data_IF_869632098911
#
_entry.id   IF_869632098911
#
_cell.length_a   1.000
_cell.length_b   1.000
_cell.length_c   1.000
_cell.angle_alpha   90.00
_cell.angle_beta   90.00
_cell.angle_gamma   90.00
#
_symmetry.space_group_name_H-M   'P 1'
#
loop_
_entity.id
_entity.type
_entity.pdbx_description
1 polymer ?
#
# COMPACT_ATOMS: atom_id res chain seq x y z
N UNK A 1 -13.25 -10.10 12.43
CA UNK A 1 -14.30 -10.26 10.92
C UNK A 1 -14.77 -10.94 10.37
N UNK A 2 -14.16 -11.90 9.54
CA UNK A 2 -14.35 -12.74 8.74
C UNK A 2 -16.01 -13.56 9.70
N UNK A 3 -15.88 -14.46 10.49
CA UNK A 3 -16.91 -15.13 11.27
C UNK A 3 -17.76 -14.05 11.21
N UNK A 4 -18.03 -12.94 11.10
CA UNK A 4 -19.34 -12.36 11.23
C UNK A 4 -19.79 -12.43 9.89
N UNK A 5 -18.87 -11.74 8.84
CA UNK A 5 -19.60 -11.86 7.82
C UNK A 5 -20.42 -12.95 7.52
N UNK A 6 -19.72 -14.74 7.71
CA UNK A 6 -20.10 -15.36 7.30
C UNK A 6 -21.27 -15.68 7.92
N UNK A 7 -21.79 -15.37 9.43
CA UNK A 7 -23.07 -15.70 10.23
C UNK A 7 -24.30 -14.04 9.46
N UNK A 8 -23.78 -13.41 9.67
CA UNK A 8 -24.44 -11.86 9.42
C UNK A 8 -24.28 -10.93 8.50
N UNK A 9 -24.15 -11.46 6.80
CA UNK A 9 -23.97 -11.28 5.67
C UNK A 9 -22.91 -10.56 5.69
N UNK A 10 -22.60 -9.70 4.40
CA UNK A 10 -22.10 -8.74 3.71
C UNK A 10 -21.85 -7.26 4.16
N UNK A 11 -23.00 -6.71 4.89
CA UNK A 11 -22.55 -5.49 6.03
C UNK A 11 -22.77 -5.75 7.18
N UNK A 12 -22.32 -5.57 8.05
CA UNK A 12 -22.31 -5.43 9.59
C UNK A 12 -22.01 -4.36 10.67
N UNK A 13 -22.89 -4.07 11.58
CA UNK A 13 -22.44 -3.25 12.09
C UNK A 13 -21.12 -3.19 13.32
N UNK A 14 -20.11 -2.90 13.94
CA UNK A 14 -19.49 -4.06 14.57
C UNK A 14 -19.31 -2.48 15.77
N UNK A 15 -19.81 -1.71 15.63
CA UNK A 15 -19.85 -0.46 16.94
C UNK A 15 -21.10 0.49 16.47
N UNK A 16 -21.18 1.30 17.37
CA UNK A 16 -21.87 2.65 17.68
C UNK A 16 -21.64 3.29 16.13
N UNK A 17 -20.51 3.31 15.53
CA UNK A 17 -20.17 4.41 14.58
C UNK A 17 -19.44 3.79 13.51
N UNK A 18 -19.68 2.44 13.58
CA UNK A 18 -18.49 1.62 12.60
C UNK A 18 -19.40 0.62 12.31
N UNK A 19 -19.13 0.18 10.95
CA UNK A 19 -19.70 -1.11 9.94
C UNK A 19 -18.90 -1.17 9.21
N UNK A 20 -18.46 -2.75 9.05
CA UNK A 20 -17.55 -3.54 8.15
C UNK A 20 -18.44 -4.26 6.96
N UNK A 21 -18.16 -3.66 5.58
CA UNK A 21 -18.35 -4.11 4.04
C UNK A 21 -17.59 -4.89 3.35
N UNK A 22 -18.21 -6.30 3.03
CA UNK A 22 -17.62 -7.13 2.14
C UNK A 22 -18.26 -6.89 0.74
N UNK A 23 -19.09 -6.21 0.32
CA UNK A 23 -19.50 -6.82 -1.03
C UNK A 23 -18.84 -5.51 -1.96
N UNK A 24 -18.39 -5.94 -3.07
CA UNK A 24 -17.66 -5.33 -4.10
C UNK A 24 -18.21 -3.52 -4.65
N UNK A 25 -20.02 -3.69 -4.27
CA UNK A 25 -20.38 -2.45 -4.87
C UNK A 25 -20.11 -1.31 -3.38
N UNK A 26 -20.27 -1.64 -2.46
CA UNK A 26 -19.69 -1.16 -1.46
C UNK A 26 -18.09 -0.66 -1.22
N UNK A 27 -17.10 -1.15 -1.88
CA UNK A 27 -16.01 -0.37 -2.16
C UNK A 27 -16.48 0.69 -2.89
N UNK A 28 -16.81 0.28 -4.00
CA UNK A 28 -16.51 1.28 -4.81
C UNK A 28 -17.46 2.83 -4.51
N UNK A 29 -18.72 2.57 -3.50
CA UNK A 29 -19.38 3.38 -2.82
C UNK A 29 -18.23 4.73 -1.65
N UNK A 30 -17.89 3.42 -1.47
CA UNK A 30 -16.61 4.27 -0.27
C UNK A 30 -15.14 4.95 -0.45
N UNK A 31 -15.30 3.86 -1.64
CA UNK A 31 -13.71 4.09 -1.68
C UNK A 31 -13.48 4.71 -3.87
N UNK A 32 -14.47 4.69 -3.91
CA UNK A 32 -14.47 5.05 -5.69
C UNK A 32 -14.01 6.32 -5.95
N UNK A 33 -14.00 6.71 -7.47
CA UNK A 33 -13.88 8.00 -7.86
C UNK A 33 -15.35 9.00 -7.07
N UNK A 34 -15.36 9.74 -6.81
CA UNK A 34 -16.38 10.73 -6.69
C UNK A 34 -16.80 11.42 -7.79
N UNK A 35 -18.11 11.48 -8.18
CA UNK A 35 -18.44 12.34 -9.20
C UNK A 35 -18.77 13.44 -8.42
N UNK A 36 -18.75 14.54 -9.30
CA UNK A 36 -19.23 16.13 -8.64
C UNK A 36 -19.96 15.93 -7.85
N UNK A 37 -19.57 16.88 -6.58
CA UNK A 37 -20.78 17.33 -5.63
C UNK A 37 -20.44 15.96 -4.62
N UNK A 38 -20.52 14.99 -4.82
CA UNK A 38 -20.20 14.23 -3.53
C UNK A 38 -18.74 14.21 -2.58
N UNK A 39 -18.94 14.41 -1.34
CA UNK A 39 -17.55 14.49 -0.66
C UNK A 39 -17.12 12.78 -0.21
N UNK A 40 -15.60 12.92 -0.05
CA UNK A 40 -15.54 11.78 0.38
C UNK A 40 -15.29 11.27 1.79
N UNK A 41 -15.04 10.27 2.26
CA UNK A 41 -15.09 9.86 3.43
C UNK A 41 -13.87 10.56 4.40
N UNK A 42 -13.71 10.99 5.47
CA UNK A 42 -12.78 11.58 5.89
C UNK A 42 -11.89 10.51 6.56
N UNK A 43 -10.72 10.46 6.74
CA UNK A 43 -10.21 9.32 7.21
C UNK A 43 -10.28 9.38 8.92
N UNK A 44 -10.67 8.09 9.56
CA UNK A 44 -10.49 8.08 10.63
C UNK A 44 -9.51 8.28 11.38
N UNK A 45 -8.56 8.92 11.97
CA UNK A 45 -7.41 9.49 12.48
C UNK A 45 -7.16 8.39 13.65
N UNK A 46 -8.07 7.95 13.96
CA UNK A 46 -7.86 6.38 15.15
C UNK A 46 -6.70 5.28 14.75
N UNK A 47 -6.88 5.09 13.38
CA UNK A 47 -6.21 3.88 12.56
C UNK A 47 -4.93 4.41 11.95
N UNK A 48 -4.25 5.83 12.26
CA UNK A 48 -3.48 6.22 11.94
C UNK A 48 -2.41 7.09 13.01
N UNK A 49 -1.10 6.79 12.60
CA UNK A 49 -0.42 7.07 13.42
C UNK A 49 -0.09 9.02 13.36
N UNK A 50 -0.50 9.64 13.80
CA UNK A 50 -1.00 11.21 13.86
C UNK A 50 0.62 11.57 14.10
N UNK A 51 1.44 12.19 13.34
CA UNK A 51 2.83 12.62 13.92
C UNK A 51 2.65 14.18 14.61
N UNK A 52 3.74 13.89 15.74
CA UNK A 52 3.88 15.21 16.49
C UNK A 52 4.40 16.63 16.14
N UNK A 53 4.55 16.63 14.84
CA UNK A 53 4.79 17.78 13.66
C UNK A 53 3.50 17.74 12.97
N UNK A 54 3.31 19.33 12.99
CA UNK A 54 1.93 19.96 11.97
C UNK A 54 2.11 19.40 10.64
N UNK A 55 3.04 18.62 9.84
CA UNK A 55 3.04 17.78 8.95
C UNK A 55 2.36 16.84 8.56
N UNK A 56 0.97 17.35 7.85
CA UNK A 56 0.15 16.16 7.79
C UNK A 56 0.43 15.43 6.43
N UNK A 57 0.84 14.14 6.35
CA UNK A 57 1.40 13.48 5.03
C UNK A 57 0.14 13.07 4.37
N UNK A 58 0.29 12.86 3.01
CA UNK A 58 -0.82 11.99 1.74
C UNK A 58 -1.72 11.53 2.62
N UNK A 59 -1.10 10.35 3.36
CA UNK A 59 -1.82 9.05 4.08
C UNK A 59 -2.73 9.57 5.34
N UNK A 60 -2.71 10.92 5.85
CA UNK A 60 -3.75 11.22 6.51
C UNK A 60 -4.02 12.51 6.39
N UNK A 61 -3.87 13.47 5.76
CA UNK A 61 -4.29 14.82 4.87
C UNK A 61 -5.82 14.31 4.54
N UNK A 62 -6.19 15.60 5.16
CA UNK A 62 -8.06 16.22 4.75
C UNK A 62 -8.36 16.16 3.12
N UNK A 63 -9.16 16.37 3.00
CA UNK A 63 -9.91 15.99 1.34
C UNK A 63 -9.00 17.44 0.68
N UNK A 64 -8.80 18.29 0.68
CA UNK A 64 -7.96 19.45 0.31
C UNK A 64 -6.76 19.35 0.48
N UNK A 65 -5.95 19.21 1.47
CA UNK A 65 -4.86 19.18 1.49
C UNK A 65 -4.04 17.54 0.89
N UNK A 66 -4.96 16.52 1.00
CA UNK A 66 -4.77 15.26 0.33
C UNK A 66 -5.04 14.97 -1.46
N UNK A 67 -5.78 15.98 -1.77
CA UNK A 67 -5.74 16.65 -3.55
C UNK A 67 -4.61 17.10 -3.90
N UNK A 68 -3.92 18.29 -2.76
CA UNK A 68 -2.89 19.08 -3.08
C UNK A 68 -1.91 18.17 -3.47
N UNK A 69 -1.56 17.39 -2.15
CA UNK A 69 -0.37 16.17 -2.34
C UNK A 69 -0.08 15.73 -3.37
N UNK A 70 -1.94 14.70 -3.65
CA UNK A 70 -1.84 13.81 -4.80
C UNK A 70 -1.78 14.07 -5.86
N UNK A 71 -1.87 15.57 -6.68
CA UNK A 71 -1.45 16.21 -7.61
C UNK A 71 0.02 16.53 -7.74
N UNK A 72 0.46 16.66 -6.51
CA UNK A 72 2.19 16.89 -6.69
C UNK A 72 2.81 16.01 -7.03
N UNK A 73 2.22 14.66 -6.26
CA UNK A 73 2.67 13.15 -5.98
C UNK A 73 2.57 12.85 -7.75
N UNK A 74 1.60 12.46 -7.91
CA UNK A 74 0.96 11.87 -9.20
C UNK A 74 2.12 11.93 -10.71
N UNK A 75 2.83 12.63 -10.70
CA UNK A 75 3.84 13.17 -11.58
C UNK A 75 4.84 11.84 -11.38
N UNK A 76 5.03 11.69 -9.85
CA UNK A 76 6.27 10.63 -10.02
C UNK A 76 5.54 8.91 -10.75
N UNK A 77 3.56 9.24 -10.53
CA UNK A 77 3.76 7.55 -10.59
C UNK A 77 2.84 7.26 -11.92
N UNK A 78 3.28 8.89 -13.02
CA UNK A 78 3.12 8.35 -14.49
C UNK A 78 3.36 7.08 -14.97
N UNK A 79 2.74 6.74 -16.29
CA UNK A 79 3.26 6.27 -17.36
C UNK A 79 4.55 5.81 -17.42
N UNK A 80 5.26 7.38 -17.70
CA UNK A 80 6.53 7.82 -18.13
C UNK A 80 7.76 7.54 -17.61
N UNK A 81 7.06 8.15 -15.99
CA UNK A 81 7.82 8.32 -14.80
C UNK A 81 8.13 6.47 -14.48
N UNK A 82 7.32 5.43 -14.62
CA UNK A 82 7.07 4.38 -14.57
C UNK A 82 8.51 3.53 -14.92
N UNK A 83 8.13 3.91 -16.48
CA UNK A 83 9.10 3.34 -17.48
C UNK A 83 10.79 3.51 -17.27
N UNK A 84 10.34 5.16 -16.63
CA UNK A 84 12.09 5.20 -16.38
C UNK A 84 12.60 4.71 -15.25
N UNK A 85 12.10 4.07 -14.19
CA UNK A 85 12.75 3.32 -13.01
C UNK A 85 12.74 1.61 -13.63
N UNK A 86 12.44 1.54 -15.09
CA UNK A 86 13.00 -0.14 -15.54
C UNK A 86 14.40 -0.19 -14.88
N UNK A 87 15.34 0.07 -15.13
CA UNK A 87 16.70 -0.12 -15.07
C UNK A 87 16.57 0.06 -13.65
N UNK A 88 16.28 0.56 -12.44
CA UNK A 88 16.36 0.27 -10.97
C UNK A 88 16.02 -1.07 -10.40
N UNK A 89 14.37 -1.29 -10.93
CA UNK A 89 13.64 -2.14 -10.59
C UNK A 89 14.64 -3.91 -11.34
N UNK A 90 14.94 -3.69 -12.50
CA UNK A 90 15.99 -5.11 -13.32
C UNK A 90 17.45 -4.77 -12.04
N UNK A 91 17.61 -4.00 -12.52
CA UNK A 91 19.14 -3.88 -11.70
C UNK A 91 18.71 -5.02 -9.69
N UNK A 92 17.75 -4.37 -9.36
CA UNK A 92 17.62 -4.80 -7.93
C UNK A 92 17.00 -6.10 -7.59
N UNK A 93 16.18 -6.31 -8.89
CA UNK A 93 15.71 -8.02 -9.15
C UNK A 93 17.14 -9.02 -9.44
N UNK A 94 17.97 -8.38 -10.70
CA UNK A 94 18.62 -9.61 -11.12
C UNK A 94 19.55 -9.56 -9.80
N UNK A 95 20.60 -8.50 -9.11
CA UNK A 95 20.91 -8.74 -7.81
C UNK A 95 20.12 -9.38 -6.89
N UNK A 96 18.88 -9.44 -6.50
CA UNK A 96 17.93 -10.30 -6.22
C UNK A 96 18.15 -11.81 -6.52
N UNK A 97 18.30 -12.06 -7.45
CA UNK A 97 18.56 -13.21 -7.86
C UNK A 97 19.71 -13.79 -7.79
N UNK A 98 20.91 -12.63 -8.56
CA UNK A 98 22.26 -13.01 -8.32
C UNK A 98 22.47 -13.59 -7.05
N UNK A 99 22.10 -13.28 -5.65
CA UNK A 99 22.85 -13.42 -4.47
C UNK A 99 22.42 -14.71 -3.78
N UNK A 100 20.52 -14.69 -4.06
CA UNK A 100 20.00 -16.51 -4.32
C UNK A 100 20.60 -17.47 -4.86
N UNK A 101 20.67 -17.95 -5.81
CA UNK A 101 21.98 -18.36 -6.50
C UNK A 101 23.69 -18.71 -6.12
N UNK A 102 23.76 -17.67 -5.36
CA UNK A 102 25.22 -17.48 -4.74
C UNK A 102 25.33 -18.55 -3.96
N UNK A 103 24.02 -18.03 -2.95
CA UNK A 103 23.58 -18.74 -1.93
C UNK A 103 23.63 -20.20 -1.96
N UNK A 104 22.40 -20.18 -2.75
CA UNK A 104 22.28 -22.02 -3.27
C UNK A 104 23.27 -22.86 -3.57
N UNK A 105 24.51 -21.80 -3.64
CA UNK A 105 25.99 -22.31 -4.58
C UNK A 105 26.99 -23.12 -3.60
N UNK A 106 27.30 -22.07 -2.74
CA UNK A 106 28.06 -21.85 -1.38
C UNK A 106 27.73 -22.74 -0.50
N UNK A 107 26.18 -23.66 0.01
CA UNK A 107 26.43 -24.17 1.10
C UNK A 107 26.27 -25.62 1.06
N UNK A 108 26.68 -26.07 -0.42
CA UNK A 108 26.27 -27.66 -0.80
C UNK A 108 25.23 -28.27 -0.69
N UNK A 109 23.91 -27.37 -0.04
CA UNK A 109 22.92 -27.58 0.67
C UNK A 109 21.78 -26.82 -0.04
N UNK A 110 20.65 -26.87 -0.22
CA UNK A 110 20.05 -25.91 -0.27
C UNK A 110 19.64 -25.77 1.07
N UNK A 111 20.27 -24.32 1.41
CA UNK A 111 19.49 -23.91 2.86
C UNK A 111 18.17 -23.05 2.61
N UNK A 112 17.57 -23.20 3.84
CA UNK A 112 16.48 -22.61 3.51
C UNK A 112 16.51 -21.14 4.11
N UNK A 113 15.95 -20.06 2.98
CA UNK A 113 16.30 -18.87 2.55
C UNK A 113 14.81 -17.94 3.44
N UNK A 114 14.91 -16.94 4.48
CA UNK A 114 13.88 -16.34 4.55
C UNK A 114 13.64 -15.84 3.67
N UNK A 115 12.60 -15.69 2.97
CA UNK A 115 12.41 -14.76 2.11
C UNK A 115 11.45 -13.24 1.89
N UNK A 116 10.98 -13.52 3.24
CA UNK A 116 10.48 -12.22 3.79
C UNK A 116 11.39 -11.29 4.08
N UNK A 117 12.62 -11.77 4.99
CA UNK A 117 13.83 -10.65 4.61
C UNK A 117 14.56 -10.35 3.29
N UNK A 118 14.44 -11.60 2.35
CA UNK A 118 15.05 -10.78 1.42
C UNK A 118 14.11 -9.80 0.34
N UNK A 119 12.78 -10.08 0.70
CA UNK A 119 11.47 -9.44 -0.15
C UNK A 119 12.19 -7.60 0.21
N UNK A 120 12.07 -8.00 1.82
CA UNK A 120 12.51 -6.48 2.54
C UNK A 120 13.38 -5.64 2.47
N UNK A 121 14.68 -6.34 2.09
CA UNK A 121 15.61 -5.82 1.01
C UNK A 121 15.53 -5.37 -0.05
N UNK A 122 15.17 -6.36 -1.12
CA UNK A 122 14.66 -5.65 -2.38
C UNK A 122 14.03 -4.88 -2.56
N UNK A 123 13.04 -4.41 -1.51
CA UNK A 123 11.61 -3.44 -1.58
C UNK A 123 12.51 -2.43 -0.86
N UNK A 124 13.48 -2.25 0.00
CA UNK A 124 13.85 -1.39 0.82
C UNK A 124 14.79 -0.60 -0.38
N UNK A 125 15.34 -1.61 -0.92
CA UNK A 125 16.91 -1.19 -1.72
C UNK A 125 16.01 -0.39 -2.99
N UNK A 126 15.04 -0.62 -3.87
CA UNK A 126 14.09 -0.29 -4.91
C UNK A 126 13.76 1.04 -4.13
N UNK A 127 13.14 1.14 -3.51
CA UNK A 127 12.09 2.19 -2.41
C UNK A 127 13.48 3.13 -2.31
N UNK A 128 14.60 2.84 -1.68
CA UNK A 128 15.65 4.05 -1.32
C UNK A 128 16.42 4.80 -2.26
N UNK A 129 16.49 3.75 -3.94
CA UNK A 129 17.31 4.46 -4.82
C UNK A 129 16.29 5.24 -5.97
#
# INVERSE_FOLDING_TARGET
MKALHDEYSTAVRCGPNEASFTSPTAWKEIFGHRKSGRRSFDKDLRFHRVPTTKACSIVIADGEDHSRHRRTLSHAFSERALWGQEDILTHYIDLFIQNLRDKAAADGKIDMVNMVKWYNFTTFDIIGD
#
